data_IF_141623263796
#
_entry.id   IF_141623263796
#
_cell.length_a   1.000
_cell.length_b   1.000
_cell.length_c   1.000
_cell.angle_alpha   90.00
_cell.angle_beta   90.00
_cell.angle_gamma   90.00
#
_symmetry.space_group_name_H-M   'P 1'
#
loop_
_entity.id
_entity.type
_entity.pdbx_description
1 polymer ?
#
# COMPACT_ATOMS: atom_id res chain seq x y z
N UNK A 1 -20.13 -49.55 -16.31
CA UNK A 1 -19.86 -49.94 -15.33
C UNK A 1 -19.08 -49.49 -14.10
N UNK A 2 -19.44 -48.76 -13.02
CA UNK A 2 -19.19 -48.11 -11.67
C UNK A 2 -18.17 -48.53 -11.32
N UNK A 3 -17.16 -48.22 -11.26
CA UNK A 3 -15.22 -48.21 -11.06
C UNK A 3 -15.73 -47.85 -9.26
N UNK A 4 -15.80 -49.40 -8.56
CA UNK A 4 -16.22 -48.53 -7.38
C UNK A 4 -14.63 -48.96 -6.35
N UNK A 5 -13.87 -47.77 -7.17
CA UNK A 5 -12.43 -47.62 -6.68
C UNK A 5 -12.19 -47.65 -5.36
N UNK A 6 -10.91 -47.82 -4.47
CA UNK A 6 -10.84 -47.16 -3.08
C UNK A 6 -10.72 -46.25 -2.58
N UNK A 7 -10.77 -44.89 -3.26
CA UNK A 7 -10.53 -43.90 -3.15
C UNK A 7 -11.76 -43.03 -1.99
N UNK A 8 -12.99 -43.71 -2.61
CA UNK A 8 -14.02 -42.47 -1.90
C UNK A 8 -14.27 -42.93 -0.77
N UNK A 9 -13.91 -44.32 0.07
CA UNK A 9 -14.15 -44.43 1.20
C UNK A 9 -13.40 -43.68 2.36
N UNK A 10 -11.68 -43.68 1.95
CA UNK A 10 -10.39 -43.11 2.50
C UNK A 10 -10.84 -41.82 2.55
N UNK A 11 -10.97 -41.07 1.61
CA UNK A 11 -11.29 -39.73 0.66
C UNK A 11 -12.60 -38.77 0.50
N UNK A 12 -13.71 -39.52 0.32
CA UNK A 12 -14.68 -39.03 0.10
C UNK A 12 -15.08 -38.06 0.44
N UNK A 13 -15.35 -37.39 1.91
CA UNK A 13 -15.60 -36.49 2.56
C UNK A 13 -14.82 -35.27 2.23
N UNK A 14 -13.58 -35.81 2.43
CA UNK A 14 -12.37 -34.41 2.18
C UNK A 14 -12.68 -34.45 1.04
N UNK A 15 -12.60 -35.10 -0.04
CA UNK A 15 -12.68 -34.84 -1.61
C UNK A 15 -13.77 -33.95 -2.31
N UNK A 16 -14.93 -34.48 -1.60
CA UNK A 16 -16.57 -33.97 -1.53
C UNK A 16 -16.18 -32.41 -0.97
N UNK A 17 -15.48 -32.19 0.15
CA UNK A 17 -15.47 -30.91 0.72
C UNK A 17 -14.33 -29.80 -0.71
N UNK A 18 -13.43 -30.58 -0.51
CA UNK A 18 -12.37 -29.63 -2.07
C UNK A 18 -13.12 -29.60 -3.04
N UNK A 19 -13.52 -30.84 -3.63
CA UNK A 19 -15.05 -30.43 -4.83
C UNK A 19 -15.82 -29.40 -4.52
N UNK A 20 -16.20 -29.14 -3.41
CA UNK A 20 -17.18 -28.07 -3.17
C UNK A 20 -16.89 -26.91 -2.87
N UNK A 21 -15.57 -26.51 -2.22
CA UNK A 21 -14.89 -25.37 -2.02
C UNK A 21 -14.19 -24.90 -3.59
N UNK A 22 -13.40 -25.61 -4.16
CA UNK A 22 -12.80 -25.54 -6.14
C UNK A 22 -14.32 -24.91 -6.74
N UNK A 23 -14.87 -25.62 -6.49
CA UNK A 23 -16.04 -25.06 -7.16
C UNK A 23 -16.93 -23.88 -6.98
N UNK A 24 -17.07 -23.21 -5.33
CA UNK A 24 -17.11 -22.66 -5.56
C UNK A 24 -16.45 -20.77 -6.21
N UNK A 25 -15.10 -21.33 -6.14
CA UNK A 25 -14.03 -20.66 -7.01
C UNK A 25 -14.12 -20.88 -8.26
N UNK A 26 -14.02 -21.34 -8.74
CA UNK A 26 -14.04 -21.65 -10.11
C UNK A 26 -14.97 -22.55 -11.30
N UNK A 27 -16.60 -21.85 -10.66
CA UNK A 27 -17.76 -22.68 -11.41
C UNK A 27 -17.69 -24.28 -11.31
N UNK A 28 -18.85 -24.21 -12.09
CA UNK A 28 -19.12 -25.84 -11.84
C UNK A 28 -18.16 -26.62 -13.09
N UNK A 29 -17.97 -28.24 -12.12
CA UNK A 29 -16.89 -28.57 -13.02
C UNK A 29 -17.67 -30.00 -14.30
N UNK A 30 -17.28 -29.83 -15.54
CA UNK A 30 -17.35 -30.45 -16.42
C UNK A 30 -16.37 -32.08 -16.42
N UNK A 31 -16.98 -33.00 -16.65
CA UNK A 31 -16.10 -34.36 -16.95
C UNK A 31 -16.25 -34.74 -18.31
N UNK A 32 -15.42 -35.03 -18.76
CA UNK A 32 -14.67 -35.74 -20.02
C UNK A 32 -13.83 -36.42 -20.36
N UNK A 33 -13.88 -37.58 -20.59
CA UNK A 33 -13.12 -38.83 -21.18
C UNK A 33 -11.62 -38.57 -21.79
N UNK A 34 -11.04 -38.66 -21.98
CA UNK A 34 -9.85 -38.45 -22.61
C UNK A 34 -8.42 -39.25 -22.25
N UNK A 35 -8.27 -39.64 -23.32
CA UNK A 35 -7.05 -41.02 -23.28
C UNK A 35 -6.52 -41.88 -22.55
N UNK A 36 -8.26 -42.07 -22.01
CA UNK A 36 -8.71 -43.48 -21.04
C UNK A 36 -8.26 -42.94 -19.13
N UNK A 37 -8.37 -41.08 -19.15
CA UNK A 37 -8.14 -40.18 -17.59
C UNK A 37 -9.54 -39.55 -18.12
N UNK A 38 -10.11 -39.76 -16.50
CA UNK A 38 -11.36 -38.60 -16.66
C UNK A 38 -10.45 -37.42 -15.95
N UNK A 39 -11.16 -36.27 -16.98
CA UNK A 39 -10.31 -34.77 -16.46
C UNK A 39 -11.52 -34.16 -16.49
N UNK A 40 -11.16 -33.48 -15.21
CA UNK A 40 -12.10 -32.45 -14.61
C UNK A 40 -11.61 -30.89 -14.95
N UNK A 41 -12.64 -30.47 -15.73
CA UNK A 41 -12.77 -29.06 -16.37
C UNK A 41 -13.25 -28.04 -15.69
N UNK A 42 -13.24 -26.87 -14.73
CA UNK A 42 -14.03 -26.12 -14.37
C UNK A 42 -14.64 -25.05 -15.25
N UNK A 43 -16.08 -24.69 -15.27
CA UNK A 43 -16.20 -23.63 -16.27
C UNK A 43 -15.85 -22.06 -15.87
N UNK A 44 -15.33 -21.83 -14.88
CA UNK A 44 -13.95 -20.57 -15.07
C UNK A 44 -12.94 -20.41 -16.14
N UNK A 45 -12.14 -22.15 -15.96
CA UNK A 45 -11.22 -22.14 -16.99
C UNK A 45 -11.51 -22.35 -18.09
N UNK A 46 -12.56 -22.36 -18.64
CA UNK A 46 -13.21 -22.66 -20.41
C UNK A 46 -13.65 -21.22 -20.46
N UNK A 47 -13.38 -20.01 -19.32
CA UNK A 47 -13.44 -19.17 -19.93
C UNK A 47 -12.18 -18.16 -20.16
N UNK A 48 -11.29 -18.75 -19.79
CA UNK A 48 -9.62 -18.47 -20.16
C UNK A 48 -9.37 -19.27 -21.38
N UNK A 49 -9.40 -20.85 -21.29
CA UNK A 49 -9.72 -21.33 -22.40
C UNK A 49 -10.69 -21.24 -23.58
N UNK A 50 -10.16 -19.93 -24.22
CA UNK A 50 -10.99 -19.59 -25.33
C UNK A 50 -11.46 -20.99 -26.44
N UNK A 51 -12.94 -21.37 -25.93
CA UNK A 51 -13.15 -22.85 -27.08
C UNK A 51 -13.48 -22.81 -28.30
N UNK A 52 -12.63 -22.48 -29.07
CA UNK A 52 -12.61 -23.54 -30.71
C UNK A 52 -11.53 -24.81 -30.73
N UNK A 53 -12.24 -25.54 -31.68
CA UNK A 53 -11.03 -26.66 -31.31
C UNK A 53 -10.63 -26.76 -32.92
N UNK A 54 -10.50 -25.80 -33.93
CA UNK A 54 -9.54 -25.52 -35.03
C UNK A 54 -8.79 -24.20 -35.15
N UNK A 55 -8.76 -23.26 -33.85
CA UNK A 55 -7.74 -22.06 -33.25
C UNK A 55 -6.78 -22.47 -32.61
N UNK A 56 -6.67 -23.54 -31.64
CA UNK A 56 -6.16 -24.13 -31.00
C UNK A 56 -4.58 -24.27 -30.94
N UNK A 57 -4.01 -24.04 -32.30
CA UNK A 57 -2.74 -23.88 -32.84
C UNK A 57 -2.04 -22.67 -32.96
N UNK A 58 -2.82 -21.58 -32.81
CA UNK A 58 -2.78 -20.02 -33.08
C UNK A 58 -2.56 -19.65 -31.57
N UNK A 59 -3.42 -19.91 -30.72
CA UNK A 59 -3.09 -19.51 -29.44
C UNK A 59 -1.92 -19.82 -28.36
N UNK A 60 -1.74 -21.01 -28.81
CA UNK A 60 -0.68 -21.16 -28.05
C UNK A 60 0.73 -19.95 -27.52
N UNK A 61 0.71 -18.74 -28.64
CA UNK A 61 1.27 -17.67 -28.46
C UNK A 61 0.58 -15.91 -27.88
N UNK A 62 -1.22 -16.36 -27.70
CA UNK A 62 -2.09 -14.85 -27.96
C UNK A 62 -2.54 -15.78 -26.08
N UNK A 63 -2.29 -16.02 -25.59
CA UNK A 63 -3.26 -16.70 -24.20
C UNK A 63 -3.11 -15.15 -23.01
N UNK A 64 -4.28 -14.75 -23.10
CA UNK A 64 -4.79 -13.87 -22.32
C UNK A 64 -4.52 -13.56 -20.39
N UNK A 65 -2.98 -13.96 -20.24
CA UNK A 65 -2.23 -13.28 -19.90
C UNK A 65 -1.23 -12.68 -20.60
N UNK A 66 -2.00 -11.79 -21.85
CA UNK A 66 -1.12 -10.72 -22.67
C UNK A 66 -0.08 -9.77 -22.24
N UNK A 67 0.63 -10.23 -23.24
CA UNK A 67 1.91 -8.92 -22.79
C UNK A 67 1.76 -7.42 -22.46
N UNK A 68 0.25 -7.30 -23.11
CA UNK A 68 -0.46 -6.30 -23.21
C UNK A 68 -1.06 -5.75 -21.64
N UNK A 69 -1.76 -6.57 -20.82
CA UNK A 69 -2.07 -6.78 -19.67
C UNK A 69 -1.16 -6.94 -18.74
N UNK A 70 -0.36 -7.89 -18.60
CA UNK A 70 1.36 -7.83 -17.64
C UNK A 70 1.78 -6.63 -17.83
N UNK A 71 1.82 -5.83 -19.00
CA UNK A 71 2.91 -4.40 -19.01
C UNK A 71 2.21 -3.46 -18.49
N UNK A 72 0.58 -3.28 -18.97
CA UNK A 72 -0.14 -2.40 -17.94
C UNK A 72 -0.22 -2.58 -16.44
N UNK A 73 -0.32 -3.92 -15.70
CA UNK A 73 -0.11 -4.25 -14.57
C UNK A 73 1.23 -3.45 -13.79
N UNK A 74 2.72 -3.64 -15.12
CA UNK A 74 3.49 -3.73 -14.40
C UNK A 74 4.04 -2.38 -14.06
N UNK A 75 3.53 -1.26 -14.87
CA UNK A 75 3.05 0.00 -15.16
C UNK A 75 2.27 0.64 -14.03
N UNK A 76 1.42 0.20 -13.60
CA UNK A 76 -0.06 0.49 -12.49
C UNK A 76 0.85 0.30 -11.10
N UNK A 77 1.98 -1.00 -10.72
CA UNK A 77 2.86 -1.21 -9.95
C UNK A 77 3.73 0.18 -9.77
N UNK A 78 4.37 0.24 -10.97
CA UNK A 78 5.69 1.45 -10.83
C UNK A 78 4.97 2.78 -10.39
N UNK A 79 3.64 2.61 -11.17
CA UNK A 79 2.98 4.12 -10.60
C UNK A 79 2.85 4.03 -9.10
N UNK A 80 1.89 3.29 -8.38
CA UNK A 80 1.82 2.96 -6.86
C UNK A 80 3.27 2.79 -6.23
N UNK A 81 4.10 2.51 -6.61
CA UNK A 81 5.42 2.17 -6.01
C UNK A 81 5.95 3.66 -6.08
N UNK A 82 6.11 4.52 -7.53
CA UNK A 82 6.56 6.05 -6.94
C UNK A 82 5.68 6.83 -6.27
N UNK A 83 4.01 7.12 -5.81
CA UNK A 83 3.26 7.15 -4.99
C UNK A 83 3.45 6.87 -3.78
N UNK A 84 3.90 5.56 -3.46
CA UNK A 84 4.48 5.32 -1.61
C UNK A 84 5.81 5.96 -1.49
N UNK A 85 6.68 6.25 -2.45
CA UNK A 85 7.93 6.82 -2.37
C UNK A 85 7.84 8.11 -2.44
N UNK A 86 7.14 8.72 -2.40
CA UNK A 86 6.95 9.91 -1.92
C UNK A 86 6.56 10.40 -0.68
N UNK A 87 5.76 9.30 -0.18
CA UNK A 87 5.35 9.41 1.55
C UNK A 87 6.55 9.22 2.23
N UNK A 88 7.36 7.88 1.52
CA UNK A 88 8.25 7.20 2.64
C UNK A 88 9.34 8.46 2.35
N UNK A 89 9.92 9.77 1.22
CA UNK A 89 10.12 10.47 1.28
C UNK A 89 9.98 11.48 2.41
N UNK A 90 8.81 12.02 2.38
CA UNK A 90 8.02 12.60 3.69
C UNK A 90 8.50 12.16 5.03
N UNK A 91 8.23 11.01 5.12
CA UNK A 91 8.68 10.88 6.68
C UNK A 91 10.21 10.93 6.90
N UNK A 92 11.20 10.27 5.69
CA UNK A 92 12.33 10.27 6.07
C UNK A 92 13.02 11.43 6.50
N UNK A 93 12.30 12.80 5.54
CA UNK A 93 12.86 14.17 5.96
C UNK A 93 12.25 14.51 7.45
N UNK A 94 10.98 14.19 7.90
CA UNK A 94 10.84 14.40 9.11
C UNK A 94 11.95 13.79 9.92
N UNK A 95 11.96 12.91 9.70
CA UNK A 95 13.37 11.65 10.42
C UNK A 95 14.29 12.75 10.80
N UNK A 96 15.04 12.59 9.44
CA UNK A 96 16.23 13.83 9.24
C UNK A 96 16.08 15.24 10.16
N UNK A 97 15.13 15.93 9.70
CA UNK A 97 14.97 17.02 10.73
C UNK A 97 14.81 16.77 12.43
N UNK A 98 14.34 15.90 12.98
CA UNK A 98 14.17 15.05 14.29
C UNK A 98 15.80 15.25 14.57
N UNK A 99 16.72 14.54 13.87
CA UNK A 99 17.71 13.45 14.31
C UNK A 99 18.24 14.87 14.27
N UNK A 100 18.96 15.39 13.30
CA UNK A 100 20.04 17.06 13.51
C UNK A 100 19.20 17.94 14.54
N UNK A 101 18.17 18.17 15.04
CA UNK A 101 17.95 19.30 15.82
C UNK A 101 18.58 18.42 17.34
N UNK A 102 19.30 19.67 17.69
CA UNK A 102 19.78 19.44 18.77
C UNK A 102 18.74 19.63 20.10
N UNK A 103 19.54 18.54 21.15
CA UNK A 103 18.57 18.34 22.46
C UNK A 103 18.89 18.93 23.82
N UNK A 104 18.76 19.83 24.38
CA UNK A 104 19.03 20.04 25.51
C UNK A 104 18.36 19.76 26.75
N UNK A 105 18.48 19.39 28.24
CA UNK A 105 18.29 19.29 29.36
C UNK A 105 17.62 20.69 29.90
N UNK A 106 18.13 21.52 29.18
CA UNK A 106 18.07 22.82 30.31
C UNK A 106 17.00 23.33 29.62
N UNK A 107 15.22 23.12 31.04
CA UNK A 107 14.08 23.58 30.67
C UNK A 107 14.27 25.12 30.41
N UNK A 108 14.87 25.95 30.81
CA UNK A 108 15.08 27.36 30.64
C UNK A 108 15.88 28.13 30.23
N UNK A 109 16.14 27.09 28.77
CA UNK A 109 16.70 27.38 27.15
C UNK A 109 16.16 27.47 25.97
N UNK A 110 14.97 27.02 26.40
CA UNK A 110 14.04 27.00 24.95
C UNK A 110 13.60 27.54 24.01
N UNK A 111 13.36 28.83 24.57
CA UNK A 111 13.14 29.93 24.15
C UNK A 111 13.87 31.28 24.41
N UNK A 112 14.84 31.50 22.88
CA UNK A 112 15.72 32.11 22.80
C UNK A 112 15.01 33.30 21.82
N UNK A 113 14.39 35.03 22.35
CA UNK A 113 13.71 36.05 21.66
C UNK A 113 14.92 36.46 20.55
N UNK A 114 14.93 36.20 19.31
CA UNK A 114 15.69 36.99 18.57
C UNK A 114 15.57 38.52 19.08
N UNK A 115 16.95 39.24 18.96
CA UNK A 115 17.35 40.28 19.11
C UNK A 115 16.13 41.60 17.99
N UNK A 116 15.75 41.23 17.25
CA UNK A 116 14.78 41.62 16.27
C UNK A 116 13.42 41.96 16.87
N UNK A 117 13.43 41.14 17.70
CA UNK A 117 11.57 40.97 18.81
C UNK A 117 10.54 40.22 18.29
N UNK A 118 10.69 40.64 16.84
CA UNK A 118 9.37 39.76 15.91
C UNK A 118 9.56 38.25 15.68
N UNK A 119 10.56 37.39 15.73
CA UNK A 119 10.96 36.51 15.99
C UNK A 119 11.13 35.04 16.59
N UNK A 120 10.20 34.39 17.10
CA UNK A 120 10.63 33.38 18.27
C UNK A 120 11.05 31.97 17.56
N UNK A 121 12.40 31.74 17.97
CA UNK A 121 13.05 30.61 17.12
C UNK A 121 13.12 29.56 18.49
N UNK A 122 12.96 28.57 18.46
CA UNK A 122 13.33 27.35 19.00
C UNK A 122 14.79 26.61 18.74
N UNK A 123 15.30 27.06 19.86
CA UNK A 123 17.20 26.51 19.65
C UNK A 123 16.88 25.03 19.84
N UNK A 124 16.35 24.30 21.11
CA UNK A 124 16.67 22.94 21.73
C UNK A 124 15.50 22.23 22.10
N UNK A 125 15.34 21.18 22.06
CA UNK A 125 13.78 19.96 22.15
C UNK A 125 14.53 19.61 22.75
N UNK A 126 13.62 18.76 24.38
CA UNK A 126 13.97 18.26 25.46
C UNK A 126 14.02 17.10 25.00
N UNK A 127 14.56 16.10 25.20
CA UNK A 127 14.75 14.39 24.51
C UNK A 127 13.57 13.51 25.03
N UNK A 128 13.13 13.69 25.75
CA UNK A 128 11.30 13.10 26.04
C UNK A 128 10.53 12.99 24.66
N UNK A 129 10.52 14.20 24.86
CA UNK A 129 9.51 14.63 23.20
C UNK A 129 10.07 14.28 22.18
N UNK A 130 11.27 14.56 21.79
CA UNK A 130 11.83 13.94 20.74
C UNK A 130 11.65 12.33 20.41
N UNK A 131 12.11 11.32 21.71
CA UNK A 131 11.26 10.09 21.57
C UNK A 131 10.15 10.09 21.26
N UNK A 132 9.11 10.64 22.59
CA UNK A 132 7.99 10.54 21.92
C UNK A 132 7.34 11.06 20.33
N UNK A 133 7.71 11.90 20.05
CA UNK A 133 7.13 12.22 18.32
C UNK A 133 8.00 10.80 17.55
N UNK A 134 9.43 10.42 17.74
CA UNK A 134 9.89 9.75 16.96
C UNK A 134 9.32 8.75 16.81
N UNK A 135 8.16 7.68 18.26
CA UNK A 135 7.90 6.83 18.23
C UNK A 135 6.51 6.74 18.01
N UNK A 136 6.05 7.51 18.39
CA UNK A 136 4.60 8.22 18.56
C UNK A 136 4.12 7.98 17.09
N UNK A 137 4.90 8.94 16.05
CA UNK A 137 4.57 9.84 14.91
C UNK A 137 4.68 9.61 13.95
N UNK A 138 6.54 9.27 14.02
CA UNK A 138 7.11 8.47 12.80
C UNK A 138 6.77 7.39 12.51
N UNK A 139 7.20 6.38 13.37
CA UNK A 139 7.02 4.75 13.54
C UNK A 139 5.07 4.34 12.89
N UNK A 140 4.58 5.09 13.50
CA UNK A 140 3.30 4.90 13.35
C UNK A 140 2.88 5.61 12.01
N UNK A 141 3.17 6.25 11.41
CA UNK A 141 3.05 6.60 9.87
C UNK A 141 4.21 5.67 9.41
N UNK A 142 5.05 5.24 9.25
CA UNK A 142 6.02 4.32 8.70
C UNK A 142 5.32 3.17 8.62
N UNK A 143 4.18 2.41 9.69
CA UNK A 143 3.78 1.46 9.90
C UNK A 143 2.71 1.12 8.84
N UNK A 144 1.80 2.67 9.16
CA UNK A 144 0.49 2.25 8.05
C UNK A 144 1.34 2.44 6.94
N UNK A 145 2.66 3.28 5.88
CA UNK A 145 2.80 3.53 4.96
C UNK A 145 3.05 2.07 4.30
N UNK A 146 4.02 1.32 5.35
CA UNK A 146 4.18 0.01 4.64
C UNK A 146 3.16 -1.20 4.71
N UNK A 147 1.71 -1.18 5.97
CA UNK A 147 1.00 -1.66 5.55
C UNK A 147 -0.02 -1.05 4.38
N UNK A 148 -0.17 -0.05 4.03
CA UNK A 148 -0.86 0.18 2.62
C UNK A 148 -0.04 -0.43 1.47
N UNK A 149 1.32 -0.39 1.51
CA UNK A 149 2.10 -0.85 0.44
C UNK A 149 1.62 -2.23 0.23
N UNK A 150 1.90 -2.81 1.37
CA UNK A 150 1.58 -4.29 1.33
C UNK A 150 0.07 -5.08 0.58
N UNK A 151 -0.71 -4.04 1.40
CA UNK A 151 -2.18 -4.64 0.93
C UNK A 151 -2.26 -3.74 -0.82
N UNK A 152 -2.15 -2.72 -0.85
CA UNK A 152 -2.02 -2.27 -2.38
C UNK A 152 -1.51 -2.90 -3.47
N UNK A 153 -0.21 -3.87 -3.16
CA UNK A 153 0.16 -4.42 -3.95
C UNK A 153 -0.33 -5.64 -4.12
N UNK A 154 -0.83 -6.87 -3.27
CA UNK A 154 -1.61 -7.53 -3.20
C UNK A 154 -2.85 -7.26 -3.96
N UNK A 155 -3.48 -6.22 -3.58
CA UNK A 155 -4.93 -6.18 -4.43
C UNK A 155 -4.72 -5.95 -5.78
N UNK A 156 -3.44 -5.36 -6.14
CA UNK A 156 -3.25 -5.13 -7.66
C UNK A 156 -3.21 -6.04 -8.64
N UNK A 157 -2.36 -7.39 -7.76
CA UNK A 157 -1.60 -8.35 -8.17
C UNK A 157 -2.90 -9.41 -7.83
N UNK A 158 -4.08 -9.28 -7.18
CA UNK A 158 -5.43 -10.30 -7.29
C UNK A 158 -6.43 -10.15 -8.23
N UNK A 159 -6.50 -8.67 -8.72
CA UNK A 159 -7.41 -8.20 -9.81
C UNK A 159 -7.45 -9.04 -11.37
N UNK A 160 -8.53 -9.81 -11.22
CA UNK A 160 -8.33 -10.65 -12.61
C UNK A 160 -8.95 -9.45 -13.82
N UNK A 161 -9.12 -8.75 -13.45
CA UNK A 161 -10.35 -7.54 -14.90
C UNK A 161 -9.06 -6.26 -14.72
N UNK A 162 -9.33 -5.69 -15.43
CA UNK A 162 -8.55 -4.49 -16.10
C UNK A 162 -9.80 -3.09 -15.21
N UNK A 163 -10.89 -3.22 -15.21
CA UNK A 163 -11.63 -2.08 -14.75
C UNK A 163 -11.57 -2.60 -13.25
N UNK A 164 -11.93 -3.56 -12.75
CA UNK A 164 -11.45 -3.62 -11.02
C UNK A 164 -10.02 -3.10 -10.97
N UNK A 165 -8.74 -3.68 -11.38
CA UNK A 165 -7.91 -3.01 -11.01
C UNK A 165 -7.57 -1.73 -11.22
N UNK A 166 -8.43 -0.72 -12.22
CA UNK A 166 -8.39 0.70 -12.06
C UNK A 166 -9.29 1.35 -11.25
N UNK A 167 -10.30 0.29 -10.77
CA UNK A 167 -11.35 1.35 -9.65
C UNK A 167 -10.60 0.85 -8.21
N UNK A 168 -9.87 -0.76 -8.05
CA UNK A 168 -8.60 -0.26 -6.60
C UNK A 168 -7.85 0.27 -6.43
N UNK A 169 -6.98 0.85 -7.55
CA UNK A 169 -5.74 1.91 -7.69
C UNK A 169 -6.27 3.17 -7.31
N UNK A 170 -7.64 3.87 -7.80
CA UNK A 170 -8.00 5.03 -7.60
C UNK A 170 -8.75 5.26 -5.88
N UNK A 171 -9.21 3.86 -5.58
CA UNK A 171 -9.57 3.65 -3.81
C UNK A 171 -8.30 4.38 -3.50
N UNK A 172 -7.33 3.67 -3.40
CA UNK A 172 -5.94 3.56 -2.64
C UNK A 172 -5.17 4.78 -2.97
N UNK A 173 -5.88 5.61 -4.02
CA UNK A 173 -4.91 6.76 -4.01
C UNK A 173 -5.72 7.80 -3.34
N UNK A 174 -7.42 7.97 -3.26
CA UNK A 174 -7.94 8.21 -2.31
C UNK A 174 -7.40 8.18 -0.69
N UNK A 175 -7.29 6.82 -0.21
CA UNK A 175 -6.50 6.64 1.26
C UNK A 175 -5.09 7.59 1.20
N UNK A 176 -4.46 7.55 0.57
CA UNK A 176 -3.71 7.93 0.85
C UNK A 176 -3.59 9.89 0.85
N UNK A 177 -4.29 10.05 0.00
CA UNK A 177 -5.19 11.35 0.36
C UNK A 177 -5.85 12.32 1.94
N UNK A 178 -6.62 11.03 2.10
CA UNK A 178 -6.96 11.18 3.48
C UNK A 178 -5.96 11.63 4.73
N UNK A 179 -5.32 10.20 4.18
CA UNK A 179 -4.25 10.24 5.17
C UNK A 179 -2.98 11.13 5.69
N UNK A 180 -2.60 11.88 4.86
CA UNK A 180 -1.59 13.57 4.29
C UNK A 180 -2.59 14.27 5.02
N UNK A 181 -4.20 14.49 4.74
CA UNK A 181 -5.04 15.48 5.35
C UNK A 181 -5.49 15.19 7.05
N UNK A 182 -5.24 14.07 7.31
CA UNK A 182 -5.45 13.76 8.77
C UNK A 182 -4.30 14.20 9.79
N UNK A 183 -3.53 13.58 8.98
CA UNK A 183 -1.70 14.26 9.65
C UNK A 183 -1.81 15.70 10.28
N UNK A 184 -2.09 16.40 8.66
CA UNK A 184 -2.10 17.96 8.86
C UNK A 184 -3.06 18.45 10.07
N UNK A 185 -4.24 17.67 10.08
CA UNK A 185 -4.95 18.36 11.12
C UNK A 185 -4.89 17.80 12.65
N UNK A 186 -3.71 16.84 12.66
CA UNK A 186 -3.37 16.46 13.85
C UNK A 186 -2.10 17.62 14.49
N UNK A 187 -1.12 17.30 13.43
CA UNK A 187 -0.11 18.29 13.62
C UNK A 187 -0.80 19.59 13.98
N UNK A 188 -1.86 20.17 13.39
CA UNK A 188 -2.33 21.64 13.40
C UNK A 188 -3.28 21.28 15.09
N UNK A 189 -3.82 20.36 15.68
CA UNK A 189 -4.59 20.56 16.91
C UNK A 189 -3.10 20.08 18.15
N UNK A 190 -2.42 19.62 17.82
CA UNK A 190 -1.32 19.72 18.83
C UNK A 190 -0.51 20.98 18.86
N UNK A 191 -0.72 21.73 17.67
CA UNK A 191 -0.74 23.51 17.87
C UNK A 191 -1.33 24.64 18.65
N UNK A 192 -2.46 23.72 18.83
CA UNK A 192 -3.91 24.57 19.07
C UNK A 192 -3.77 23.85 21.13
N UNK A 193 -3.11 23.26 21.67
CA UNK A 193 -3.08 22.19 22.95
C UNK A 193 -1.90 23.93 23.80
N UNK A 194 -0.85 23.82 22.47
CA UNK A 194 0.35 25.03 23.50
C UNK A 194 0.28 26.13 23.21
N UNK A 195 -0.81 26.37 22.00
CA UNK A 195 -0.68 27.83 21.59
C UNK A 195 -1.80 29.18 22.45
N UNK A 196 -1.52 29.13 23.30
CA UNK A 196 -1.20 30.27 24.54
C UNK A 196 0.12 31.28 23.89
N UNK A 197 0.99 30.61 22.91
CA UNK A 197 2.11 31.35 23.07
C UNK A 197 3.06 31.41 22.04
N UNK A 198 2.52 30.51 20.86
CA UNK A 198 3.25 30.56 20.19
C UNK A 198 2.27 30.85 18.57
N UNK A 199 3.12 31.91 17.53
CA UNK A 199 2.54 32.28 16.36
C UNK A 199 3.12 32.40 15.05
N UNK A 200 4.55 31.67 15.05
CA UNK A 200 5.29 31.70 14.74
C UNK A 200 5.49 30.50 13.24
N UNK A 201 5.18 29.33 13.05
CA UNK A 201 5.11 28.16 12.81
C UNK A 201 4.67 28.34 11.32
N UNK A 202 4.03 29.26 10.62
CA UNK A 202 2.97 29.48 9.42
C UNK A 202 3.87 29.68 7.93
N UNK A 203 5.17 30.32 8.60
CA UNK A 203 6.18 30.79 7.74
C UNK A 203 7.19 29.70 6.63
N UNK A 204 6.95 28.62 7.31
CA UNK A 204 8.21 27.69 6.56
C UNK A 204 7.69 26.31 5.98
N UNK A 205 6.28 26.65 5.82
CA UNK A 205 5.87 25.41 4.25
C UNK A 205 6.03 25.65 3.13
N UNK A 206 6.32 26.91 2.30
CA UNK A 206 6.80 27.56 1.31
C UNK A 206 7.98 26.80 0.56
N UNK A 207 7.38 26.20 -0.72
CA UNK A 207 8.65 25.65 -1.81
C UNK A 207 10.07 26.31 -1.81
N UNK A 208 9.99 27.36 -1.46
CA UNK A 208 11.57 28.47 -1.14
C UNK A 208 11.77 28.06 0.19
N UNK A 209 11.72 27.50 1.23
CA UNK A 209 12.05 27.46 2.63
C UNK A 209 13.26 26.88 2.60
N UNK A 210 14.02 25.78 1.32
CA UNK A 210 14.96 24.48 1.28
C UNK A 210 16.62 25.39 1.64
N UNK A 211 16.08 26.72 0.99
CA UNK A 211 17.75 27.53 0.55
C UNK A 211 17.86 27.74 1.68
N UNK A 212 17.59 28.16 3.13
CA UNK A 212 18.36 29.10 4.53
C UNK A 212 18.70 27.99 5.43
N UNK A 213 18.82 26.62 4.92
CA UNK A 213 18.95 25.78 6.50
C UNK A 213 20.70 24.98 5.63
N UNK A 214 21.18 25.66 5.22
CA UNK A 214 22.86 25.46 4.64
C UNK A 214 23.23 26.75 4.10
N UNK A 215 23.89 27.52 4.81
CA UNK A 215 25.28 28.16 4.89
C UNK A 215 26.23 27.14 4.12
N UNK A 216 26.51 26.94 3.02
CA UNK A 216 27.75 26.78 2.67
C UNK A 216 29.03 27.61 2.77
#
# INVERSE_FOLDING_TARGET
>A
AAYKGFCPDIFGVLFEWLELSRGKLCGKPFFYFEQGLIVARYETVGNYEGNWPRIAKAWKEDSILGSVFTSFLMLLLFVWGMLILTEFRTIYNHLFVLYYMPSTDDDNKLFVQSEDGKAMQIVAVPRSHKYFVLYVVILSRFLIALVVFYVGTNFLTASASLLEIVLNSTALGFLLEVQAGFWGIWAGLGRLEKFGSLSLWRSCTGPTCWDCAWPM
#
